data_IF_654980327888
#
_entry.id   IF_654980327888
#
_cell.length_a   1.000
_cell.length_b   1.000
_cell.length_c   1.000
_cell.angle_alpha   90.00
_cell.angle_beta   90.00
_cell.angle_gamma   90.00
#
_symmetry.space_group_name_H-M   'P 1'
#
loop_
_entity.id
_entity.type
_entity.pdbx_description
1 polymer ?
#
# COMPACT_ATOMS: atom_id res chain seq x y z
N UNK A 1 -8.35 10.21 -12.64
CA UNK A 1 -9.52 9.97 -12.28
C UNK A 1 -10.57 10.09 -13.51
N UNK A 2 -11.35 9.64 -13.31
CA UNK A 2 -12.78 9.22 -14.39
C UNK A 2 -13.96 9.53 -13.89
N UNK A 3 -15.19 8.78 -14.82
CA UNK A 3 -16.20 9.07 -14.27
C UNK A 3 -17.16 7.74 -15.19
N UNK A 4 -18.36 7.11 -14.57
CA UNK A 4 -18.39 6.18 -14.94
C UNK A 4 -19.48 6.27 -15.81
N UNK A 5 -20.24 5.03 -16.12
CA UNK A 5 -21.63 5.67 -17.43
C UNK A 5 -22.76 6.29 -16.48
N UNK A 6 -22.97 5.61 -15.00
CA UNK A 6 -23.91 6.07 -14.01
C UNK A 6 -23.30 7.49 -13.39
N UNK A 7 -22.67 7.99 -13.56
CA UNK A 7 -21.96 9.23 -13.34
C UNK A 7 -21.29 9.15 -11.96
N UNK A 8 -20.87 8.29 -11.13
CA UNK A 8 -19.95 7.90 -10.03
C UNK A 8 -18.40 8.24 -10.54
N UNK A 9 -17.93 9.00 -9.88
CA UNK A 9 -16.69 9.17 -10.15
C UNK A 9 -15.67 8.16 -9.05
N UNK A 10 -14.47 7.92 -9.97
CA UNK A 10 -13.43 7.16 -9.64
C UNK A 10 -12.33 7.17 -10.02
N UNK A 11 -11.35 6.67 -9.38
CA UNK A 11 -9.73 6.63 -9.54
C UNK A 11 -9.90 5.11 -10.24
N UNK A 12 -8.80 5.57 -11.38
CA UNK A 12 -8.51 4.21 -12.25
C UNK A 12 -7.06 4.11 -12.25
N UNK A 13 -6.36 3.30 -11.84
CA UNK A 13 -4.84 2.84 -11.67
C UNK A 13 -4.74 2.16 -12.40
N UNK A 14 -3.73 2.37 -13.51
CA UNK A 14 -3.31 1.10 -14.58
C UNK A 14 -1.66 0.98 -14.50
N UNK A 15 -1.59 -0.20 -14.70
CA UNK A 15 -0.28 -0.69 -14.47
C UNK A 15 0.87 -0.41 -16.28
N UNK A 16 1.19 0.09 -16.61
CA UNK A 16 2.31 0.58 -17.41
C UNK A 16 2.34 -0.64 -18.30
N UNK A 17 1.97 -0.70 -19.47
CA UNK A 17 2.67 -2.30 -20.31
C UNK A 17 4.39 -2.08 -20.02
N UNK A 18 4.76 -4.02 -19.93
CA UNK A 18 6.22 -4.26 -20.06
C UNK A 18 6.64 -3.77 -18.81
N UNK A 19 6.36 -3.54 -17.72
CA UNK A 19 6.60 -2.94 -16.62
C UNK A 19 6.93 -4.69 -15.90
N UNK A 20 6.23 -5.01 -15.87
CA UNK A 20 6.28 -6.58 -14.98
C UNK A 20 7.50 -7.64 -15.45
N UNK A 21 7.93 -7.42 -16.86
CA UNK A 21 8.59 -8.03 -18.04
C UNK A 21 9.88 -7.70 -17.64
N UNK A 22 10.12 -5.78 -17.82
CA UNK A 22 11.38 -5.28 -17.62
C UNK A 22 12.20 -5.52 -15.91
N UNK A 23 10.97 -5.66 -14.95
CA UNK A 23 11.30 -5.95 -13.68
C UNK A 23 11.95 -6.82 -13.09
N UNK A 24 10.73 -8.26 -13.99
CA UNK A 24 11.69 -9.75 -13.64
C UNK A 24 12.83 -9.83 -14.42
N UNK A 25 13.61 -8.74 -15.53
CA UNK A 25 14.37 -9.44 -16.13
C UNK A 25 15.66 -8.75 -15.87
N UNK A 26 15.59 -7.39 -14.90
CA UNK A 26 16.58 -6.86 -13.49
C UNK A 26 16.46 -7.38 -12.65
N UNK A 27 15.51 -8.12 -12.08
CA UNK A 27 15.71 -8.96 -11.14
C UNK A 27 16.37 -9.81 -11.17
N UNK A 28 16.52 -10.82 -12.24
CA UNK A 28 17.23 -11.90 -12.79
C UNK A 28 18.54 -11.57 -12.92
N UNK A 29 19.26 -10.43 -13.29
CA UNK A 29 20.22 -9.69 -13.59
C UNK A 29 21.29 -9.82 -12.51
N UNK A 30 20.10 -8.95 -11.51
CA UNK A 30 20.94 -8.62 -9.95
C UNK A 30 21.15 -9.83 -9.54
N UNK A 31 19.96 -11.22 -9.58
CA UNK A 31 20.70 -12.26 -8.77
C UNK A 31 21.43 -13.17 -9.33
N UNK A 32 22.05 -13.27 -10.82
CA UNK A 32 23.15 -13.54 -11.46
C UNK A 32 24.39 -12.95 -11.18
N UNK A 33 24.06 -11.37 -10.83
CA UNK A 33 25.22 -10.94 -10.09
C UNK A 33 25.82 -11.18 -8.69
N UNK A 34 24.76 -11.46 -7.70
CA UNK A 34 25.11 -12.10 -6.74
C UNK A 34 25.39 -13.14 -6.08
N UNK A 35 24.79 -14.10 -7.38
CA UNK A 35 25.58 -15.46 -7.36
C UNK A 35 27.25 -15.06 -7.75
N UNK A 36 27.55 -14.70 -8.68
CA UNK A 36 28.73 -14.32 -8.53
C UNK A 36 29.71 -13.55 -7.74
N UNK A 37 29.09 -12.65 -7.02
CA UNK A 37 29.59 -12.55 -5.82
C UNK A 37 29.86 -13.15 -4.96
N UNK A 38 28.63 -14.11 -4.25
CA UNK A 38 28.99 -14.96 -3.49
C UNK A 38 29.62 -16.27 -3.55
N UNK A 39 30.00 -16.68 -5.01
CA UNK A 39 30.78 -17.74 -5.20
C UNK A 39 32.54 -16.73 -4.84
N UNK A 40 32.59 -15.76 -5.08
CA UNK A 40 33.82 -15.51 -5.09
C UNK A 40 34.41 -14.41 -4.16
N UNK A 41 33.29 -14.65 -3.34
CA UNK A 41 34.11 -13.96 -1.42
C UNK A 41 32.74 -14.17 -0.71
N UNK A 42 33.51 -14.84 0.81
CA UNK A 42 32.92 -15.60 1.73
C UNK A 42 31.87 -14.56 2.51
N UNK A 43 32.83 -13.14 2.15
CA UNK A 43 32.42 -12.00 3.30
C UNK A 43 31.27 -11.35 2.44
N UNK A 44 30.96 -11.56 1.10
CA UNK A 44 29.55 -11.18 0.62
C UNK A 44 28.65 -12.37 0.87
N UNK A 45 29.29 -13.52 0.62
CA UNK A 45 28.15 -14.58 0.94
C UNK A 45 27.58 -14.42 2.46
N UNK A 46 28.24 -13.61 3.65
CA UNK A 46 27.57 -14.18 5.05
C UNK A 46 26.31 -13.15 4.92
N UNK A 47 26.41 -12.01 3.66
CA UNK A 47 24.91 -10.90 3.83
C UNK A 47 23.86 -11.84 2.81
N UNK A 48 23.84 -13.05 2.37
CA UNK A 48 23.12 -13.68 1.45
C UNK A 48 22.06 -12.85 0.39
N UNK A 49 22.96 -11.94 -0.11
CA UNK A 49 22.22 -11.15 -1.28
C UNK A 49 21.40 -12.09 -2.25
N UNK A 50 21.70 -13.01 -2.36
CA UNK A 50 20.83 -13.66 -3.35
C UNK A 50 19.53 -14.23 -3.26
N UNK A 51 19.58 -14.55 -1.73
CA UNK A 51 18.02 -14.73 -0.80
C UNK A 51 17.35 -13.33 -0.78
N UNK A 52 18.58 -12.26 -0.35
CA UNK A 52 17.39 -11.17 -0.35
C UNK A 52 16.74 -10.36 -1.89
N UNK A 53 17.32 -10.74 -2.77
CA UNK A 53 17.18 -10.48 -4.11
C UNK A 53 15.74 -11.21 -4.69
N UNK A 54 16.40 -12.61 -4.15
CA UNK A 54 14.85 -13.68 -4.63
C UNK A 54 13.87 -12.87 -3.59
N UNK A 55 13.74 -12.86 -2.66
CA UNK A 55 12.65 -12.35 -1.54
C UNK A 55 12.24 -10.54 -1.93
N UNK A 56 12.90 -9.82 -2.40
CA UNK A 56 12.99 -8.43 -3.05
C UNK A 56 12.22 -8.66 -4.23
N UNK A 57 12.18 -9.71 -5.05
CA UNK A 57 11.72 -10.07 -6.40
C UNK A 57 10.33 -10.42 -6.24
N UNK A 58 9.84 -11.41 -5.49
CA UNK A 58 8.68 -11.46 -4.76
C UNK A 58 7.80 -10.38 -4.72
N UNK A 59 8.21 -10.17 -3.58
CA UNK A 59 7.76 -8.40 -3.25
C UNK A 59 7.48 -7.66 -3.95
N UNK A 60 8.24 -7.40 -5.31
CA UNK A 60 7.86 -6.46 -5.92
C UNK A 60 6.66 -7.40 -6.89
N UNK A 61 6.88 -8.29 -7.09
CA UNK A 61 5.63 -8.64 -8.44
C UNK A 61 4.51 -8.76 -7.67
N UNK A 62 4.27 -8.74 -6.16
CA UNK A 62 3.13 -9.14 -5.57
C UNK A 62 2.56 -7.61 -5.73
N UNK A 63 3.56 -6.24 -5.42
CA UNK A 63 2.87 -4.89 -5.66
C UNK A 63 2.50 -4.95 -7.03
N UNK A 64 2.45 -5.60 -8.45
CA UNK A 64 2.26 -5.31 -9.15
C UNK A 64 0.98 -6.00 -9.71
N UNK A 65 0.37 -6.36 -8.96
CA UNK A 65 -1.08 -6.96 -8.95
C UNK A 65 -1.75 -5.89 -8.17
N UNK A 66 -2.83 -4.79 -8.94
CA UNK A 66 -3.56 -4.01 -8.53
C UNK A 66 -4.95 -5.01 -7.97
N UNK A 67 -5.13 -6.30 -8.18
CA UNK A 67 -6.59 -7.09 -7.64
C UNK A 67 -5.88 -7.63 -6.43
N UNK A 68 -4.50 -7.93 -6.21
CA UNK A 68 -3.97 -8.26 -5.01
C UNK A 68 -4.09 -7.27 -3.97
N UNK A 69 -3.82 -5.82 -4.56
CA UNK A 69 -4.14 -4.33 -3.66
C UNK A 69 -4.98 -4.45 -3.29
N UNK A 70 -6.45 -4.31 -4.45
CA UNK A 70 -7.85 -4.45 -4.47
C UNK A 70 -8.43 -5.62 -2.96
N UNK A 71 -7.87 -6.09 -2.58
CA UNK A 71 -8.35 -7.43 -2.06
C UNK A 71 -7.56 -7.10 -0.83
N UNK A 72 -6.77 -6.44 -0.52
CA UNK A 72 -6.14 -6.06 0.62
C UNK A 72 -6.59 -4.89 1.08
N UNK A 73 -7.22 -3.69 0.09
CA UNK A 73 -7.85 -2.90 0.57
C UNK A 73 -9.20 -3.35 1.14
N UNK A 74 -9.90 -3.92 0.51
CA UNK A 74 -11.23 -4.53 1.22
C UNK A 74 -11.09 -5.28 2.46
N UNK A 75 -10.02 -6.27 2.44
CA UNK A 75 -10.23 -6.66 3.95
C UNK A 75 -9.55 -5.72 5.09
N UNK A 76 -8.92 -5.11 5.21
CA UNK A 76 -7.74 -4.21 6.22
C UNK A 76 -9.44 -2.94 5.94
N UNK A 77 -9.99 -2.65 4.71
CA UNK A 77 -10.99 -1.46 4.53
C UNK A 77 -12.11 -2.07 6.11
N UNK A 78 -12.62 -3.24 5.50
CA UNK A 78 -13.82 -3.87 6.59
C UNK A 78 -13.28 -3.66 8.28
N UNK A 79 -12.32 -3.19 8.74
CA UNK A 79 -11.72 -3.18 9.92
C UNK A 79 -11.66 -1.77 10.06
N UNK A 80 -11.56 -1.22 8.95
CA UNK A 80 -10.82 0.04 9.37
C UNK A 80 -12.44 1.03 9.45
N UNK A 81 -13.54 0.28 8.92
CA UNK A 81 -14.66 0.59 8.86
C UNK A 81 -15.30 0.78 10.42
N UNK A 82 -14.92 -0.12 11.25
CA UNK A 82 -15.37 -0.34 12.50
C UNK A 82 -14.88 0.32 13.37
N UNK A 83 -14.47 1.45 12.71
CA UNK A 83 -13.24 2.32 13.43
C UNK A 83 -13.52 4.08 13.20
N UNK A 84 -14.53 3.91 11.84
CA UNK A 84 -14.89 5.38 11.92
C UNK A 84 -13.86 5.75 10.60
N UNK A 85 -12.83 4.69 10.15
CA UNK A 85 -11.99 5.25 8.91
C UNK A 85 -12.33 4.70 7.34
N UNK A 86 -12.36 5.34 6.84
CA UNK A 86 -12.78 5.30 5.29
C UNK A 86 -11.05 4.83 4.33
N UNK A 87 -12.16 3.51 3.57
CA UNK A 87 -11.42 3.27 2.37
C UNK A 87 -11.93 3.28 1.29
N UNK A 88 -11.51 3.29 -0.40
CA UNK A 88 -12.16 3.38 -1.57
C UNK A 88 -13.08 1.79 -1.21
N UNK A 89 -14.54 1.87 -2.09
CA UNK A 89 -14.68 0.82 -2.26
C UNK A 89 -14.54 0.27 -3.88
N UNK A 90 -14.02 -0.64 -4.34
CA UNK A 90 -13.59 -1.78 -5.02
C UNK A 90 -14.75 -2.00 -6.14
N UNK A 91 -14.56 -1.53 -7.38
CA UNK A 91 -15.35 -1.71 -8.58
C UNK A 91 -15.04 -3.08 -9.11
N UNK A 92 -15.46 -4.07 -8.76
CA UNK A 92 -14.63 -5.66 -9.04
C UNK A 92 -15.32 -5.80 -10.50
N UNK A 93 -15.84 -5.56 -11.29
CA UNK A 93 -16.12 -5.74 -12.55
C UNK A 93 -15.46 -4.97 -13.70
N UNK A 94 -14.69 -3.63 -13.40
CA UNK A 94 -13.63 -3.45 -14.08
C UNK A 94 -12.17 -3.16 -13.12
N UNK A 95 -11.94 -4.21 -12.49
CA UNK A 95 -10.57 -4.56 -11.33
C UNK A 95 -10.40 -5.99 -12.09
N UNK A 96 -9.01 -5.94 -12.07
CA UNK A 96 -7.79 -6.87 -12.59
C UNK A 96 -6.39 -6.34 -12.35
N UNK A 97 -6.15 -7.93 -12.69
CA UNK A 97 -4.39 -7.90 -12.57
C UNK A 97 -3.83 -6.59 -12.99
N UNK A 98 -4.00 -5.32 -14.29
CA UNK A 98 -3.51 -4.46 -14.50
C UNK A 98 -4.16 -3.14 -14.32
N UNK A 99 -5.80 -2.96 -13.65
CA UNK A 99 -6.43 -2.15 -13.70
C UNK A 99 -7.21 -2.09 -12.21
N UNK A 100 -6.89 -1.01 -12.11
CA UNK A 100 -7.74 -1.15 -10.17
C UNK A 100 -8.79 -0.05 -10.55
N UNK A 101 -10.26 -0.11 -10.28
CA UNK A 101 -11.01 1.01 -10.65
C UNK A 101 -12.05 0.79 -9.12
N UNK A 102 -11.51 2.17 -8.22
CA UNK A 102 -11.96 2.25 -7.19
C UNK A 102 -12.54 3.43 -6.91
N UNK A 103 -13.30 3.46 -5.86
CA UNK A 103 -14.23 5.06 -5.64
C UNK A 103 -13.40 6.39 -5.28
N UNK A 104 -13.68 7.23 -5.53
CA UNK A 104 -13.16 8.83 -5.60
C UNK A 104 -13.29 8.93 -4.19
N UNK A 105 -12.59 9.09 -3.45
CA UNK A 105 -11.93 9.62 -1.86
C UNK A 105 -11.73 10.88 -1.69
N UNK A 106 -13.13 11.98 -1.68
CA UNK A 106 -12.79 13.28 -1.82
C UNK A 106 -12.25 14.13 -0.23
N UNK A 107 -10.52 14.40 -0.03
CA UNK A 107 -10.39 14.81 0.94
C UNK A 107 -8.88 15.59 0.84
N UNK A 108 -8.15 15.69 1.67
CA UNK A 108 -6.87 16.77 1.73
C UNK A 108 -6.06 15.91 2.06
N UNK A 109 -4.79 15.74 0.95
CA UNK A 109 -3.92 14.52 1.34
C UNK A 109 -3.06 15.24 2.43
N UNK A 110 -2.44 14.14 3.39
CA UNK A 110 -2.16 14.72 4.64
C UNK A 110 -0.42 15.13 4.39
N UNK A 111 0.01 15.04 3.39
CA UNK A 111 1.07 15.87 3.08
C UNK A 111 1.22 17.09 3.02
N UNK A 112 0.05 17.85 2.48
CA UNK A 112 -0.54 19.15 2.58
C UNK A 112 -1.02 19.63 3.65
N UNK A 113 -1.13 18.78 4.87
CA UNK A 113 -2.03 19.55 5.88
C UNK A 113 -0.30 20.33 6.73
N UNK A 114 -0.45 21.47 7.43
CA UNK A 114 0.03 21.78 8.47
C UNK A 114 0.88 21.08 9.44
N UNK A 115 1.77 21.95 10.50
CA UNK A 115 2.22 21.68 11.74
C UNK A 115 0.05 21.07 12.37
N UNK A 116 0.72 19.60 13.53
CA UNK A 116 -0.49 19.31 14.13
C UNK A 116 -0.26 20.82 15.42
N UNK A 117 0.51 21.79 15.83
CA UNK A 117 0.72 22.13 16.70
C UNK A 117 -0.18 23.54 16.35
N UNK A 118 -0.50 23.81 14.90
CA UNK A 118 -1.09 25.36 14.72
C UNK A 118 -2.55 25.17 14.60
N UNK A 119 -3.34 24.24 14.11
CA UNK A 119 -4.88 23.73 13.92
C UNK A 119 -5.14 22.30 14.81
N UNK A 120 -6.37 22.73 15.54
CA UNK A 120 -7.06 21.89 16.36
C UNK A 120 -7.51 20.43 15.65
N UNK A 121 -8.17 20.73 14.13
CA UNK A 121 -8.40 19.63 13.24
C UNK A 121 -7.30 18.60 12.81
N UNK A 122 -5.83 19.48 12.45
CA UNK A 122 -4.82 18.93 11.89
C UNK A 122 -4.74 17.89 13.14
N UNK A 123 -4.74 18.43 14.39
CA UNK A 123 -4.23 17.49 15.52
C UNK A 123 -4.87 16.13 15.77
N UNK A 124 -6.16 16.11 15.74
CA UNK A 124 -7.14 15.61 15.86
C UNK A 124 -7.12 14.38 14.77
N UNK A 125 -6.96 14.89 13.50
CA UNK A 125 -6.80 14.24 12.35
C UNK A 125 -5.37 13.23 12.51
N UNK A 126 -4.48 13.81 13.18
CA UNK A 126 -3.35 12.94 14.02
C UNK A 126 -3.68 12.19 14.23
N UNK A 127 -4.23 12.12 15.48
CA UNK A 127 -4.00 11.44 16.70
C UNK A 127 -4.97 10.26 16.12
N UNK A 128 -6.16 10.63 15.25
CA UNK A 128 -6.96 9.19 14.39
C UNK A 128 -6.63 8.46 13.72
N UNK A 129 -5.54 8.96 13.09
CA UNK A 129 -4.18 8.20 11.99
C UNK A 129 -3.61 7.52 12.80
N UNK A 130 -2.59 8.00 13.76
CA UNK A 130 -1.60 7.29 14.84
C UNK A 130 -2.45 5.95 15.53
N UNK A 131 -3.99 6.26 16.02
CA UNK A 131 -5.00 5.32 16.33
C UNK A 131 -5.10 4.19 14.96
N UNK A 132 -5.53 4.37 14.04
CA UNK A 132 -5.83 3.82 13.28
C UNK A 132 -4.55 2.65 12.82
N UNK A 133 -3.78 3.53 12.68
CA UNK A 133 -1.69 2.65 11.93
C UNK A 133 -1.82 1.66 13.58
N UNK A 134 -1.79 1.78 14.95
CA UNK A 134 -1.64 0.77 16.00
C UNK A 134 -2.62 -0.22 15.51
N UNK A 135 -3.66 0.35 16.10
CA UNK A 135 -4.80 -0.46 15.87
C UNK A 135 -4.82 -1.60 14.59
N UNK A 136 -4.61 -1.45 13.46
CA UNK A 136 -4.31 -2.38 12.61
C UNK A 136 -2.96 -3.40 12.98
N UNK A 137 -1.98 -2.51 13.47
CA UNK A 137 -0.64 -3.57 13.80
C UNK A 137 -1.28 -4.77 14.87
N UNK A 138 -2.07 -3.80 15.93
CA UNK A 138 -1.53 -4.72 17.09
C UNK A 138 -3.20 -5.35 17.39
N UNK A 139 -4.53 -4.93 16.47
CA UNK A 139 -5.86 -5.65 16.65
C UNK A 139 -5.51 -6.62 15.88
N UNK A 140 -5.67 -5.91 14.43
CA UNK A 140 -6.12 -6.51 13.25
C UNK A 140 -4.94 -7.40 12.78
N UNK A 141 -3.66 -7.24 12.98
CA UNK A 141 -2.45 -7.87 12.77
C UNK A 141 -2.29 -7.72 10.70
N UNK A 142 -2.97 -7.32 10.33
CA UNK A 142 -2.78 -7.07 8.62
C UNK A 142 -3.20 -5.35 8.98
N UNK A 143 -1.67 -4.89 8.09
CA UNK A 143 -1.78 -3.61 8.40
C UNK A 143 -0.84 -2.64 6.83
N UNK A 144 -0.92 -1.31 6.42
CA UNK A 144 -0.41 -1.35 5.45
C UNK A 144 1.05 -0.91 6.14
N UNK A 145 1.93 -1.51 4.97
CA UNK A 145 3.81 -0.99 5.48
C UNK A 145 4.06 0.00 5.16
N UNK A 146 3.62 0.80 4.35
CA UNK A 146 3.99 2.91 3.90
C UNK A 146 3.04 3.49 3.98
N UNK A 147 2.08 3.49 5.30
CA UNK A 147 1.11 4.52 5.53
C UNK A 147 1.66 6.39 5.10
N UNK A 148 2.65 6.68 4.21
CA UNK A 148 2.81 7.59 4.10
C UNK A 148 2.00 8.88 3.68
N UNK A 149 2.15 10.10 3.94
CA UNK A 149 1.33 11.57 4.22
C UNK A 149 0.53 11.03 2.77
N UNK A 150 0.51 10.95 1.57
CA UNK A 150 0.24 11.04 0.11
C UNK A 150 -0.42 9.86 -0.11
N UNK A 151 -0.65 9.02 1.06
CA UNK A 151 -1.52 7.97 0.52
C UNK A 151 -2.52 7.88 2.13
N UNK A 152 -2.79 9.16 2.44
CA UNK A 152 -3.64 9.36 3.80
C UNK A 152 -4.26 11.00 3.35
N UNK A 153 -5.54 10.60 3.56
CA UNK A 153 -6.62 11.65 3.87
C UNK A 153 -7.53 12.09 4.82
N UNK A 154 -7.38 13.39 5.00
CA UNK A 154 -8.13 14.22 5.95
C UNK A 154 -9.48 14.11 4.58
N UNK A 155 -10.80 13.56 5.48
CA UNK A 155 -12.03 13.94 5.17
C UNK A 155 -12.79 14.28 5.89
N UNK A 156 -13.57 15.75 5.70
CA UNK A 156 -14.33 16.32 6.08
C UNK A 156 -13.60 17.79 7.19
N UNK A 157 -13.82 16.62 8.37
CA UNK A 157 -13.18 18.06 9.13
C UNK A 157 -11.76 17.25 10.21
N UNK A 158 -12.28 15.96 10.52
CA UNK A 158 -11.21 15.03 10.82
C UNK A 158 -11.32 13.65 10.99
N UNK A 159 -11.65 13.18 9.76
CA UNK A 159 -11.81 11.99 9.13
C UNK A 159 -10.78 11.67 8.50
N UNK A 160 -10.43 10.26 8.98
CA UNK A 160 -9.51 9.62 8.10
C UNK A 160 -9.22 8.91 7.02
N UNK A 161 -9.06 8.42 5.21
CA UNK A 161 -9.07 7.80 4.89
C UNK A 161 -8.02 7.43 3.88
N UNK A 162 -7.36 6.17 3.60
CA UNK A 162 -6.42 5.68 3.46
C UNK A 162 -6.87 5.06 1.99
N UNK A 163 -6.32 5.23 0.55
CA UNK A 163 -6.24 5.12 -0.54
C UNK A 163 -5.73 4.59 -1.31
N UNK A 164 -4.31 4.03 -0.49
CA UNK A 164 -3.61 3.02 -0.99
C UNK A 164 -3.10 1.84 -0.26
N UNK A 165 -3.28 0.60 -1.21
CA UNK A 165 -2.84 -1.09 0.18
C UNK A 165 -1.84 -1.76 -0.87
N UNK A 166 -1.15 -1.27 -1.65
CA UNK A 166 -0.03 -1.74 -2.18
C UNK A 166 1.04 -2.38 -1.71
N UNK A 167 1.44 -2.80 -0.33
CA UNK A 167 2.14 -3.11 0.34
C UNK A 167 1.58 -3.06 1.92
N UNK A 168 1.36 -4.76 2.09
CA UNK A 168 0.52 -4.62 3.49
C UNK A 168 1.57 -5.73 4.07
N UNK A 169 1.53 -5.59 5.26
CA UNK A 169 2.34 -6.37 6.23
C UNK A 169 1.57 -7.50 7.16
N UNK A 170 1.51 -8.49 7.77
CA UNK A 170 1.34 -9.43 8.50
C UNK A 170 2.01 -9.94 9.82
N UNK A 171 1.08 -9.69 10.91
CA UNK A 171 1.78 -10.04 12.09
C UNK A 171 0.63 -11.24 12.98
N UNK A 172 1.57 -12.54 13.14
CA UNK A 172 0.76 -13.28 13.69
C UNK A 172 0.11 -13.46 15.31
N UNK A 173 -0.98 -13.64 15.40
CA UNK A 173 -1.11 -13.55 16.73
C UNK A 173 0.30 -13.81 17.72
N UNK A 174 0.92 -14.30 18.01
CA UNK A 174 2.57 -14.56 18.79
C UNK A 174 3.15 -13.24 18.51
N UNK A 175 2.99 -12.43 17.82
CA UNK A 175 4.05 -11.69 17.57
C UNK A 175 3.15 -9.78 17.75
N UNK A 176 2.23 -9.91 17.96
CA UNK A 176 1.43 -8.50 18.68
C UNK A 176 1.42 -7.92 19.77
#
# INVERSE_FOLDING_TARGET
SAKLRDGSEVIVKVRRPGTAARMEADVRLLVRLAEIAEARSPDIARYRPVEFLRTFGRNLAWEMDLAAESRACERIGAYLETIGVRTPAIHWELTGLRVNVQERLYGRPASSLGSPSGDPRVAAFAKSYANAVLRMIILNGEFHVDPHPGNVFLIGEQDVGFIDFGSVGTLTKARR
#
